data_IF_552492890545
#
_entry.id   IF_552492890545
#
_cell.length_a   1.000
_cell.length_b   1.000
_cell.length_c   1.000
_cell.angle_alpha   90.00
_cell.angle_beta   90.00
_cell.angle_gamma   90.00
#
_symmetry.space_group_name_H-M   'P 1'
#
loop_
_entity.id
_entity.type
_entity.pdbx_description
1 polymer ?
#
# COMPACT_ATOMS: atom_id res chain seq x y z
N UNK A 1 2.13 7.50 -6.86
CA UNK A 1 3.11 6.49 -6.66
C UNK A 1 4.22 6.57 -6.21
N UNK A 2 4.61 5.98 -5.18
CA UNK A 2 5.97 5.86 -4.43
C UNK A 2 7.15 5.49 -4.93
N UNK A 3 7.35 4.89 -6.09
CA UNK A 3 8.40 3.86 -6.45
C UNK A 3 8.23 2.76 -6.93
N UNK A 4 9.33 2.15 -7.64
CA UNK A 4 9.12 0.58 -7.74
C UNK A 4 8.41 -0.38 -6.51
N UNK A 5 7.61 -0.74 -6.54
CA UNK A 5 7.17 -1.56 -5.32
C UNK A 5 5.53 -2.30 -5.37
N UNK A 6 5.55 -3.14 -3.94
CA UNK A 6 3.81 -3.60 -4.09
C UNK A 6 3.07 -2.63 -3.54
N UNK A 7 2.05 -1.93 -4.19
CA UNK A 7 1.13 -1.20 -3.17
C UNK A 7 -0.01 -1.68 -2.65
N UNK A 8 -0.50 -1.37 -1.40
CA UNK A 8 -1.82 -1.89 -0.98
C UNK A 8 -2.65 -0.82 -0.47
N UNK A 9 -3.57 -0.97 0.05
CA UNK A 9 -4.87 0.05 1.01
C UNK A 9 -4.85 -0.97 2.65
N UNK A 10 -5.01 -0.35 3.36
CA UNK A 10 -4.99 -0.89 4.69
C UNK A 10 -6.62 -1.62 5.08
N UNK A 11 -7.36 -1.30 3.86
CA UNK A 11 -8.87 -2.26 4.41
C UNK A 11 -9.54 -2.41 2.69
N UNK A 12 -10.33 -3.37 2.82
CA UNK A 12 -11.10 -3.73 1.67
C UNK A 12 -11.87 -1.72 1.55
N UNK A 13 -12.86 -1.23 2.61
CA UNK A 13 -13.33 0.20 2.02
C UNK A 13 -12.32 0.89 1.72
N UNK A 14 -10.98 0.73 1.73
CA UNK A 14 -9.78 1.65 1.27
C UNK A 14 -9.18 1.77 0.09
N UNK A 15 -10.08 -0.05 -0.33
CA UNK A 15 -9.79 -0.30 -1.73
C UNK A 15 -10.73 -0.27 -2.75
N UNK A 16 -11.99 0.16 -2.34
CA UNK A 16 -13.04 0.44 -3.47
C UNK A 16 -13.13 1.47 -3.33
N UNK A 17 -12.28 2.57 -2.74
CA UNK A 17 -11.85 3.83 -3.19
C UNK A 17 -10.86 4.55 -3.69
N UNK A 18 -10.06 2.99 -4.22
CA UNK A 18 -8.91 3.37 -5.33
C UNK A 18 -9.53 2.63 -6.20
N UNK A 19 -9.65 1.29 -6.47
CA UNK A 19 -9.95 -0.03 -7.37
C UNK A 19 -11.63 0.66 -7.85
N UNK A 20 -11.93 1.58 -8.59
CA UNK A 20 -13.55 1.60 -9.10
C UNK A 20 -13.75 0.67 -9.30
N UNK A 21 -14.72 0.01 -8.52
CA UNK A 21 -16.07 -1.34 -9.01
C UNK A 21 -15.67 -2.38 -9.06
N UNK A 22 -16.87 -3.30 -8.77
CA UNK A 22 -16.69 -4.78 -9.26
C UNK A 22 -15.27 -5.67 -10.26
N UNK A 23 -14.93 -6.39 -9.17
CA UNK A 23 -13.84 -7.12 -10.13
C UNK A 23 -12.97 -8.38 -9.00
N UNK A 24 -11.56 -8.30 -9.21
CA UNK A 24 -10.95 -9.15 -8.60
C UNK A 24 -9.72 -8.46 -7.69
N UNK A 25 -10.09 -8.49 -6.54
CA UNK A 25 -8.77 -7.52 -5.10
C UNK A 25 -8.08 -8.89 -4.59
N UNK A 26 -6.88 -7.85 -4.26
CA UNK A 26 -6.15 -9.32 -3.45
C UNK A 26 -6.01 -8.31 -2.12
N UNK A 27 -5.98 -9.40 -1.03
CA UNK A 27 -6.04 -8.73 0.50
C UNK A 27 -4.62 -9.75 0.78
N UNK A 28 -3.90 -9.17 1.19
CA UNK A 28 -2.65 -9.80 1.72
C UNK A 28 -2.59 -9.57 3.50
N UNK A 29 -2.15 -10.50 4.14
CA UNK A 29 -1.33 -10.83 5.72
C UNK A 29 -0.07 -9.96 5.40
N UNK A 30 0.44 -8.71 5.54
CA UNK A 30 1.82 -8.07 5.24
C UNK A 30 2.31 -8.40 6.73
N UNK A 31 4.03 -8.42 6.63
CA UNK A 31 4.61 -7.86 7.61
C UNK A 31 5.07 -6.91 7.61
N UNK A 32 4.93 -5.42 7.55
CA UNK A 32 5.71 -4.39 7.79
C UNK A 32 6.59 -3.97 8.23
N UNK A 33 7.54 -4.88 8.67
CA UNK A 33 8.97 -4.60 9.80
C UNK A 33 9.13 -2.99 9.81
N UNK A 34 10.30 -2.72 9.75
CA UNK A 34 10.69 -0.88 10.38
C UNK A 34 9.46 -0.34 9.15
N UNK A 35 8.80 0.93 9.65
CA UNK A 35 8.19 1.63 8.68
C UNK A 35 8.53 2.85 8.71
N UNK A 36 8.60 3.91 7.99
CA UNK A 36 8.41 5.00 8.01
C UNK A 36 7.38 5.51 7.33
N UNK A 37 6.74 6.36 8.24
CA UNK A 37 5.47 7.27 7.74
C UNK A 37 5.71 8.17 7.56
N UNK A 38 5.25 8.80 5.70
CA UNK A 38 5.43 9.74 5.32
C UNK A 38 3.85 11.01 4.71
N UNK A 39 3.99 11.90 4.86
CA UNK A 39 3.29 13.47 4.08
C UNK A 39 3.56 13.09 2.83
N UNK A 40 2.23 13.44 2.16
CA UNK A 40 1.88 13.93 0.86
C UNK A 40 3.03 14.70 -0.06
N UNK A 41 3.74 15.80 0.76
CA UNK A 41 5.14 16.63 0.60
C UNK A 41 6.27 16.20 0.79
N UNK A 42 6.49 15.15 0.97
CA UNK A 42 7.70 14.04 1.35
C UNK A 42 7.45 12.92 0.08
N UNK A 43 6.27 12.90 -0.78
CA UNK A 43 6.50 11.48 -1.67
C UNK A 43 7.86 12.14 -2.84
N UNK A 44 7.78 13.01 -3.19
CA UNK A 44 9.03 12.86 -4.36
C UNK A 44 10.53 12.89 -3.66
N UNK A 45 10.76 13.34 -2.41
CA UNK A 45 11.94 12.53 -1.74
C UNK A 45 12.38 11.15 -1.42
N UNK A 46 10.79 10.44 -1.17
CA UNK A 46 11.14 9.31 -1.17
C UNK A 46 11.36 8.42 -2.89
N UNK A 47 10.30 8.96 -3.30
CA UNK A 47 10.57 8.34 -5.19
C UNK A 47 11.92 8.38 -5.61
N UNK A 48 12.57 9.97 -5.50
CA UNK A 48 13.76 10.09 -6.05
C UNK A 48 14.97 9.73 -5.12
N UNK A 49 14.95 9.21 -4.09
CA UNK A 49 16.05 8.62 -3.46
C UNK A 49 15.80 7.06 -2.96
N UNK A 50 16.73 6.51 -3.34
CA UNK A 50 17.16 4.98 -2.31
C UNK A 50 17.24 4.39 -1.14
N UNK A 51 17.10 6.12 -0.43
CA UNK A 51 17.72 6.40 0.80
C UNK A 51 16.80 5.42 2.26
N UNK A 52 15.77 5.21 1.81
CA UNK A 52 14.77 4.87 3.06
C UNK A 52 15.19 3.22 2.45
N UNK A 53 15.38 2.84 1.13
CA UNK A 53 15.23 1.22 1.07
C UNK A 53 16.61 0.66 2.26
N UNK A 54 17.85 1.53 2.56
CA UNK A 54 18.58 1.14 3.73
C UNK A 54 17.91 0.97 5.05
N UNK A 55 17.65 1.61 5.90
CA UNK A 55 16.36 1.70 6.88
C UNK A 55 15.28 1.58 7.04
N UNK A 56 14.42 0.86 6.01
CA UNK A 56 13.07 0.48 6.52
C UNK A 56 12.52 -0.13 5.61
N UNK A 57 11.59 -0.72 5.93
CA UNK A 57 11.28 -2.01 5.00
C UNK A 57 9.92 -1.75 4.39
N UNK A 58 9.16 -0.98 4.62
CA UNK A 58 8.23 -0.21 4.53
C UNK A 58 7.91 1.05 4.31
N UNK A 59 7.02 2.04 3.30
CA UNK A 59 6.73 3.54 3.57
C UNK A 59 5.76 3.63 3.84
N UNK A 60 4.93 4.14 4.65
CA UNK A 60 3.28 4.45 4.28
C UNK A 60 3.36 5.78 4.81
N UNK A 61 2.53 5.84 3.43
CA UNK A 61 1.83 7.43 3.07
C UNK A 61 0.44 7.73 3.84
N UNK A 62 0.10 9.05 4.56
CA UNK A 62 -0.52 9.05 5.64
C UNK A 62 -1.59 9.50 4.56
N UNK A 63 -3.01 9.62 4.52
CA UNK A 63 -3.98 10.68 4.04
C UNK A 63 -4.85 11.02 5.07
N UNK A 64 -4.36 12.07 5.47
CA UNK A 64 -5.58 12.10 6.46
C UNK A 64 -7.11 12.63 6.37
N UNK A 65 -6.91 13.71 4.48
CA UNK A 65 -8.47 13.69 4.22
C UNK A 65 -9.61 12.58 3.96
N UNK A 66 -8.22 11.81 3.00
CA UNK A 66 -9.20 11.05 2.25
C UNK A 66 -9.44 9.27 2.48
N UNK A 67 -8.66 8.94 3.70
CA UNK A 67 -8.76 7.51 4.90
C UNK A 67 -7.78 6.34 3.56
N UNK A 68 -7.23 7.33 2.82
CA UNK A 68 -6.60 5.67 1.27
C UNK A 68 -5.26 5.76 1.52
N UNK A 69 -4.94 5.58 2.73
CA UNK A 69 -3.68 5.53 2.96
C UNK A 69 -3.01 4.63 2.15
N UNK A 70 -2.02 4.45 1.67
CA UNK A 70 -1.27 3.64 0.91
C UNK A 70 -0.02 3.48 1.55
N UNK A 71 0.84 2.21 1.36
CA UNK A 71 2.01 2.08 1.87
C UNK A 71 2.82 1.00 0.43
N UNK A 72 3.56 0.64 0.65
CA UNK A 72 4.91 0.13 -0.18
C UNK A 72 5.85 -0.59 0.88
N UNK A 73 5.71 -1.83 0.29
CA UNK A 73 6.69 -3.17 0.87
C UNK A 73 8.00 -2.76 -0.03
N UNK A 74 9.37 -3.10 0.83
CA UNK A 74 10.39 -3.40 -0.06
C UNK A 74 10.26 -4.49 -0.55
N UNK A 75 9.81 -5.95 -0.09
CA UNK A 75 10.66 -6.86 -0.84
C UNK A 75 9.38 -8.14 -1.19
N UNK A 76 8.63 -8.69 -1.61
CA UNK A 76 7.61 -9.37 -1.67
C UNK A 76 7.42 -10.50 -0.28
N UNK A 77 8.47 -11.53 -0.19
CA UNK A 77 8.75 -12.09 1.46
C UNK A 77 8.03 -11.26 2.55
N UNK A 78 7.94 -10.07 2.35
CA UNK A 78 7.33 -9.08 3.30
C UNK A 78 5.66 -10.03 3.11
N UNK A 79 4.66 -10.51 1.89
CA UNK A 79 3.61 -10.84 2.07
C UNK A 79 3.74 -12.42 2.56
N UNK A 80 3.06 -12.79 3.40
CA UNK A 80 2.77 -13.57 4.46
C UNK A 80 2.06 -14.37 4.21
N UNK A 81 0.50 -14.08 3.56
CA UNK A 81 -0.37 -14.71 2.97
C UNK A 81 -1.11 -13.56 2.17
N UNK A 82 -1.95 -13.99 0.87
CA UNK A 82 -2.81 -13.24 0.29
C UNK A 82 -3.85 -14.47 -0.19
N UNK A 83 -5.33 -13.53 -0.07
CA UNK A 83 -6.53 -14.29 -1.30
C UNK A 83 -6.99 -13.30 -1.91
N UNK A 84 -7.22 -13.88 -2.96
CA UNK A 84 -8.30 -13.12 -4.61
C UNK A 84 -9.49 -12.98 -4.24
N UNK A 85 -10.28 -12.14 -3.50
CA UNK A 85 -11.16 -12.04 -3.49
C UNK A 85 -12.21 -11.51 -4.71
N UNK A 86 -13.23 -12.12 -5.40
CA UNK A 86 -14.47 -12.03 -6.44
C UNK A 86 -15.50 -11.45 -5.95
N UNK A 87 -15.56 -10.19 -6.68
CA UNK A 87 -16.82 -9.20 -6.92
C UNK A 87 -17.49 -8.94 -7.33
N UNK A 88 -18.19 -9.78 -7.92
CA UNK A 88 -19.66 -9.68 -8.93
C UNK A 88 -19.96 -8.58 -8.94
N UNK A 89 -20.45 -8.11 -8.28
CA UNK A 89 -21.27 -6.72 -8.24
C UNK A 89 -22.36 -6.98 -7.48
N UNK A 90 -22.79 -8.03 -6.97
CA UNK A 90 -24.43 -8.40 -6.82
C UNK A 90 -23.96 -8.07 -4.51
N UNK A 91 -24.89 -7.28 -4.43
CA UNK A 91 -25.25 -7.53 -3.13
C UNK A 91 -26.01 -8.01 -2.67
#
# INVERSE_FOLDING_TARGET
>A
MLGFSVYFARSFADTEGKARAAGAFIVAEINMGHVRMIERAQIDEVRNTDSWWKQFDTIYLKHEEEKRDEFCIKDPSQILKWIMVMNDGRL
#
